data_IF_844914706696
#
_entry.id   IF_844914706696
#
_cell.length_a   1.000
_cell.length_b   1.000
_cell.length_c   1.000
_cell.angle_alpha   90.00
_cell.angle_beta   90.00
_cell.angle_gamma   90.00
#
_symmetry.space_group_name_H-M   'P 1'
#
loop_
_entity.id
_entity.type
_entity.pdbx_description
1 polymer ?
#
# COMPACT_ATOMS: atom_id res chain seq x y z
N UNK A 1 17.61 5.34 -1.58
CA UNK A 1 17.07 3.98 -2.72
C UNK A 1 17.97 4.01 -3.57
N UNK A 2 17.61 2.07 -3.78
CA UNK A 2 17.90 2.09 -4.88
C UNK A 2 16.97 3.16 -6.19
N UNK A 3 17.77 3.73 -7.07
CA UNK A 3 16.82 4.62 -7.38
C UNK A 3 15.68 3.78 -8.80
N UNK A 4 14.47 4.32 -8.16
CA UNK A 4 13.68 2.89 -8.82
C UNK A 4 12.72 4.43 -9.86
N UNK A 5 12.75 3.36 -11.63
CA UNK A 5 12.56 3.76 -12.32
C UNK A 5 10.85 3.48 -12.36
N UNK A 6 10.43 5.15 -12.11
CA UNK A 6 9.08 5.20 -11.86
C UNK A 6 8.44 4.62 -13.47
N UNK A 7 8.51 4.81 -14.29
CA UNK A 7 8.15 4.28 -16.09
C UNK A 7 8.17 2.73 -15.68
N UNK A 8 9.22 2.14 -15.36
CA UNK A 8 9.33 0.49 -15.62
C UNK A 8 8.45 0.40 -14.47
N UNK A 9 8.40 0.82 -13.31
CA UNK A 9 7.37 0.14 -11.90
C UNK A 9 5.89 0.49 -12.33
N UNK A 10 5.40 1.41 -12.86
CA UNK A 10 3.99 2.02 -13.45
C UNK A 10 3.68 0.93 -14.52
N UNK A 11 4.63 0.85 -15.44
CA UNK A 11 4.51 0.03 -16.42
C UNK A 11 4.06 -2.04 -15.79
N UNK A 12 4.96 -2.43 -14.88
CA UNK A 12 4.85 -3.29 -14.15
C UNK A 12 3.45 -3.24 -13.58
N UNK A 13 3.09 -2.13 -13.00
CA UNK A 13 1.46 -1.92 -11.80
C UNK A 13 0.70 -1.63 -12.98
N UNK A 14 0.60 -1.39 -14.14
CA UNK A 14 -0.25 -0.91 -15.08
C UNK A 14 -0.93 -2.92 -15.56
N UNK A 15 -0.08 -3.60 -15.61
CA UNK A 15 -0.25 -5.76 -15.98
C UNK A 15 -0.90 -6.03 -14.77
N UNK A 16 -0.70 -5.85 -13.12
CA UNK A 16 -1.64 -5.80 -12.40
C UNK A 16 -2.78 -5.16 -12.90
N UNK A 17 -3.07 -3.91 -12.92
CA UNK A 17 -4.43 -3.82 -13.26
C UNK A 17 -5.59 -3.91 -14.46
N UNK A 18 -4.53 -4.72 -15.38
CA UNK A 18 -5.34 -5.48 -16.60
C UNK A 18 -5.86 -6.51 -16.01
N UNK A 19 -5.70 -7.20 -15.13
CA UNK A 19 -5.95 -8.71 -14.38
C UNK A 19 -7.37 -8.08 -13.60
N UNK A 20 -8.29 -8.60 -13.80
CA UNK A 20 -9.46 -9.02 -12.86
C UNK A 20 -9.02 -8.31 -11.35
N UNK A 21 -10.07 -7.26 -10.63
CA UNK A 21 -9.52 -6.88 -9.48
C UNK A 21 -10.26 -8.22 -8.46
N UNK A 22 -9.13 -8.66 -8.16
CA UNK A 22 -9.36 -9.81 -7.09
C UNK A 22 -9.48 -9.28 -5.46
N UNK A 23 -10.65 -9.71 -4.99
CA UNK A 23 -10.31 -9.48 -3.46
C UNK A 23 -9.57 -9.97 -2.87
N UNK A 24 -9.10 -9.46 -1.13
CA UNK A 24 -8.41 -10.07 -0.32
C UNK A 24 -8.51 -11.49 -0.24
N UNK A 25 -10.09 -11.74 -0.09
CA UNK A 25 -10.27 -13.36 -0.11
C UNK A 25 -10.60 -13.70 1.93
N UNK A 26 -9.70 -12.85 2.22
CA UNK A 26 -9.48 -12.89 3.58
C UNK A 26 -9.49 -11.86 4.45
N UNK A 27 -8.81 -11.84 5.87
CA UNK A 27 -8.30 -10.51 6.31
C UNK A 27 -6.67 -11.22 6.35
N UNK A 28 -6.09 -9.52 6.25
CA UNK A 28 -4.83 -9.96 6.22
C UNK A 28 -3.60 -10.55 7.48
N UNK A 29 -3.40 -11.53 7.67
CA UNK A 29 -2.33 -12.20 8.92
C UNK A 29 -1.04 -12.72 8.62
N UNK A 30 -0.81 -12.39 10.13
CA UNK A 30 0.98 -13.45 10.01
C UNK A 30 1.52 -14.53 8.99
N UNK A 31 0.82 -15.43 8.97
CA UNK A 31 0.95 -17.05 8.13
C UNK A 31 1.70 -16.33 6.86
N UNK A 32 0.35 -15.63 5.95
CA UNK A 32 0.48 -15.99 4.94
C UNK A 32 1.04 -14.36 4.32
N UNK A 33 1.29 -12.98 5.26
CA UNK A 33 2.46 -12.25 5.32
C UNK A 33 3.20 -12.86 5.30
N UNK A 34 3.77 -13.66 5.94
CA UNK A 34 5.57 -14.41 6.07
C UNK A 34 5.71 -15.07 4.72
N UNK A 35 4.76 -16.60 4.52
CA UNK A 35 4.27 -17.05 2.91
C UNK A 35 4.68 -15.93 1.78
N UNK A 36 4.02 -14.76 2.02
CA UNK A 36 4.45 -13.98 0.80
C UNK A 36 5.47 -13.10 0.56
N UNK A 37 6.36 -13.25 2.24
CA UNK A 37 7.31 -11.95 1.64
C UNK A 37 8.26 -11.62 0.66
N UNK A 38 8.30 -12.73 -0.21
CA UNK A 38 8.85 -12.35 -1.35
C UNK A 38 8.39 -10.89 -2.39
N UNK A 39 7.41 -10.94 -2.24
CA UNK A 39 6.37 -9.61 -3.10
C UNK A 39 7.19 -8.47 -2.85
N UNK A 40 8.25 -7.89 -1.54
CA UNK A 40 9.20 -7.06 -1.44
C UNK A 40 10.17 -7.02 -1.91
N UNK A 41 10.54 -8.24 -2.76
CA UNK A 41 11.63 -8.24 -3.78
C UNK A 41 11.38 -9.03 -4.83
N UNK A 42 10.73 -8.57 -5.80
CA UNK A 42 10.31 -8.99 -6.64
C UNK A 42 9.49 -7.63 -8.12
N UNK A 43 10.57 -7.10 -8.57
CA UNK A 43 10.23 -6.01 -9.08
C UNK A 43 8.72 -6.35 -10.70
N UNK A 44 8.79 -6.99 -10.56
CA UNK A 44 7.85 -7.51 -12.26
C UNK A 44 6.73 -8.71 -11.54
N UNK A 45 5.77 -7.98 -12.44
CA UNK A 45 4.63 -8.95 -12.27
C UNK A 45 4.48 -10.31 -13.05
N UNK A 46 5.38 -10.67 -13.53
CA UNK A 46 5.55 -11.87 -14.12
C UNK A 46 6.57 -12.78 -13.39
N UNK A 47 7.43 -12.08 -12.49
CA UNK A 47 8.32 -12.87 -11.62
C UNK A 47 7.36 -12.93 -10.20
N UNK A 48 6.19 -12.27 -10.12
CA UNK A 48 5.35 -12.41 -8.85
C UNK A 48 4.68 -13.63 -9.01
N UNK A 49 3.80 -13.72 -10.27
CA UNK A 49 3.10 -14.96 -10.82
C UNK A 49 3.83 -16.08 -10.55
N UNK A 50 5.36 -16.44 -10.80
CA UNK A 50 6.26 -17.29 -10.92
C UNK A 50 6.56 -17.68 -9.53
N UNK A 51 6.55 -16.56 -8.22
CA UNK A 51 6.99 -17.23 -6.67
C UNK A 51 5.83 -17.30 -6.34
N UNK A 52 4.70 -16.66 -6.59
CA UNK A 52 3.49 -17.08 -6.03
C UNK A 52 3.01 -18.93 -6.01
N UNK A 53 2.90 -18.74 -7.54
CA UNK A 53 3.27 -20.47 -7.82
C UNK A 53 4.21 -21.45 -7.14
N UNK A 54 5.42 -20.72 -7.10
CA UNK A 54 6.37 -21.42 -6.44
C UNK A 54 6.27 -22.04 -5.08
N UNK A 55 5.44 -20.71 -4.30
CA UNK A 55 5.75 -20.78 -2.89
C UNK A 55 4.34 -21.04 -2.31
N UNK A 56 3.34 -21.25 -2.95
CA UNK A 56 1.82 -22.06 -2.72
C UNK A 56 2.36 -22.61 -1.50
N UNK A 57 1.51 -22.70 -0.57
CA UNK A 57 1.51 -23.40 0.24
C UNK A 57 0.34 -25.21 -0.28
N UNK A 58 1.27 -26.32 0.03
CA UNK A 58 0.25 -27.25 -0.18
C UNK A 58 -1.40 -27.40 -0.04
N UNK A 59 -1.55 -27.20 1.24
CA UNK A 59 -2.52 -26.89 1.93
C UNK A 59 -3.73 -25.54 1.38
N UNK A 60 -3.26 -25.10 0.69
CA UNK A 60 -4.02 -23.43 0.32
C UNK A 60 -4.21 -23.51 -1.40
N UNK A 61 -5.88 -23.31 -1.48
CA UNK A 61 -6.19 -22.71 -2.83
C UNK A 61 -5.07 -21.72 -3.81
N UNK A 62 -4.38 -22.42 -5.05
CA UNK A 62 -3.23 -21.80 -5.71
C UNK A 62 -3.97 -20.23 -5.91
N UNK A 63 -5.24 -20.12 -6.30
CA UNK A 63 -6.23 -18.63 -6.55
C UNK A 63 -6.12 -17.80 -5.50
N UNK A 64 -6.36 -18.04 -4.33
CA UNK A 64 -6.47 -17.07 -3.27
C UNK A 64 -5.28 -16.71 -2.39
N UNK A 65 -4.24 -17.69 -2.41
CA UNK A 65 -2.66 -17.47 -2.48
C UNK A 65 -2.25 -16.20 -3.20
N UNK A 66 -2.82 -16.05 -4.33
CA UNK A 66 -2.06 -15.29 -5.62
C UNK A 66 -2.68 -14.33 -5.35
N UNK A 67 -4.06 -13.70 -4.99
CA UNK A 67 -4.60 -12.53 -5.02
C UNK A 67 -4.21 -12.10 -4.04
N UNK A 68 -3.90 -13.01 -2.74
CA UNK A 68 -3.19 -12.18 -1.92
C UNK A 68 -1.88 -11.81 -1.79
N UNK A 69 -0.91 -12.34 -2.27
CA UNK A 69 0.32 -11.66 -2.53
C UNK A 69 0.10 -10.72 -4.05
N UNK A 70 -0.79 -10.47 -4.69
CA UNK A 70 -1.17 -9.73 -5.56
C UNK A 70 -1.64 -8.40 -4.96
N UNK A 71 -2.77 -8.45 -4.15
CA UNK A 71 -2.76 -7.06 -3.72
C UNK A 71 -1.74 -7.05 -2.67
N UNK A 72 -0.84 -7.66 -1.89
CA UNK A 72 0.75 -7.28 -0.97
C UNK A 72 1.39 -6.92 -2.04
N UNK A 73 1.51 -7.17 -3.04
CA UNK A 73 2.60 -6.69 -4.14
C UNK A 73 2.43 -4.82 -4.55
N UNK A 74 1.08 -5.16 -4.82
CA UNK A 74 0.27 -3.88 -5.48
C UNK A 74 0.10 -2.54 -4.34
N UNK A 75 0.01 -3.04 -3.28
CA UNK A 75 0.39 -2.16 -2.19
C UNK A 75 1.64 -1.64 -1.93
N UNK A 76 2.72 -2.45 -1.87
CA UNK A 76 3.69 -2.61 -1.20
C UNK A 76 4.58 -1.31 -2.59
N UNK A 77 4.44 -1.54 -3.91
CA UNK A 77 5.18 -1.47 -5.13
C UNK A 77 4.25 0.17 -5.46
N UNK A 78 3.01 0.12 -5.21
CA UNK A 78 2.74 1.41 -5.64
C UNK A 78 3.18 2.69 -4.10
N UNK A 79 3.54 2.26 -3.30
CA UNK A 79 3.70 2.95 -2.14
C UNK A 79 5.03 3.33 -2.16
N UNK A 80 5.95 2.19 -2.71
CA UNK A 80 7.07 3.16 -3.06
C UNK A 80 7.39 3.77 -4.27
N UNK A 81 6.66 3.84 -4.72
CA UNK A 81 6.72 4.51 -6.13
C UNK A 81 6.16 6.38 -6.01
N UNK A 82 5.02 6.02 -4.61
CA UNK A 82 4.74 7.42 -4.00
C UNK A 82 5.58 8.05 -3.47
N UNK A 83 6.49 7.13 -2.25
CA UNK A 83 7.27 7.71 -1.83
C UNK A 83 8.48 8.40 -2.19
N UNK A 84 9.06 7.63 -3.36
CA UNK A 84 9.75 8.18 -4.37
C UNK A 84 9.88 9.54 -5.30
N UNK A 85 8.17 9.47 -5.13
CA UNK A 85 7.94 11.26 -5.90
C UNK A 85 8.07 11.76 -4.86
N UNK A 86 7.49 11.74 -3.73
CA UNK A 86 7.62 12.83 -2.37
C UNK A 86 9.02 13.11 -2.14
N UNK A 87 9.93 12.15 -2.28
CA UNK A 87 11.56 12.00 -2.34
C UNK A 87 11.91 13.46 -3.01
N UNK A 88 11.61 13.27 -4.29
CA UNK A 88 11.86 14.16 -5.21
C UNK A 88 11.61 15.47 -5.21
N UNK A 89 10.57 16.00 -4.13
CA UNK A 89 10.28 17.14 -3.40
C UNK A 89 10.93 18.24 -2.25
N UNK A 90 11.18 19.35 -2.88
CA UNK A 90 12.19 20.12 -1.71
C UNK A 90 12.34 19.85 -0.45
N UNK A 91 10.97 20.23 -0.35
CA UNK A 91 10.31 19.94 1.40
C UNK A 91 10.43 19.23 2.36
N UNK A 92 10.56 17.17 1.02
CA UNK A 92 10.51 16.41 2.01
C UNK A 92 11.62 15.61 2.12
N UNK A 93 12.34 14.85 3.29
CA UNK A 93 13.00 14.59 3.68
C UNK A 93 12.79 12.51 3.91
N UNK A 94 13.37 11.97 3.08
CA UNK A 94 12.59 10.33 2.98
C UNK A 94 13.58 10.15 4.69
N UNK A 95 12.64 8.81 5.48
CA UNK A 95 13.36 8.45 6.38
C UNK A 95 14.90 7.75 6.32
N UNK A 96 15.86 7.75 6.51
CA UNK A 96 16.87 7.16 6.43
C UNK A 96 17.00 5.87 6.58
N UNK A 97 16.09 5.21 8.15
CA UNK A 97 15.67 4.18 8.60
C UNK A 97 14.73 3.68 8.29
N UNK A 98 14.91 2.52 6.48
CA UNK A 98 13.82 2.12 6.28
C UNK A 98 13.16 0.91 7.01
N UNK A 99 13.79 0.44 7.97
CA UNK A 99 12.70 -0.67 8.98
C UNK A 99 11.90 0.29 10.12
N UNK A 100 11.68 1.57 10.14
CA UNK A 100 10.76 2.12 10.54
C UNK A 100 9.74 1.90 10.47
N UNK A 101 8.63 1.92 10.77
CA UNK A 101 7.28 1.57 10.23
C UNK A 101 6.30 2.67 10.71
N UNK A 102 6.84 3.74 11.06
CA UNK A 102 5.82 4.72 11.55
C UNK A 102 6.24 6.05 10.89
N UNK A 103 7.44 6.07 10.38
CA UNK A 103 7.97 7.15 9.43
C UNK A 103 8.15 7.12 7.93
N UNK A 104 7.78 7.28 7.18
CA UNK A 104 7.80 7.20 5.60
C UNK A 104 9.46 8.30 5.36
N UNK A 105 8.59 9.79 6.00
CA UNK A 105 9.31 10.84 4.95
C UNK A 105 9.01 11.46 6.38
N UNK A 106 9.58 12.60 6.62
CA UNK A 106 9.39 13.97 6.85
C UNK A 106 8.82 15.34 6.02
N UNK A 107 8.35 16.02 5.89
CA UNK A 107 7.89 17.16 5.86
C UNK A 107 7.79 18.43 6.60
N UNK A 108 8.66 19.30 6.01
CA UNK A 108 9.15 20.11 6.86
C UNK A 108 9.85 19.94 8.17
N UNK A 109 9.92 19.00 8.53
CA UNK A 109 10.91 18.44 9.55
C UNK A 109 9.72 17.83 10.57
N UNK A 110 8.44 17.84 10.21
CA UNK A 110 7.17 16.74 10.49
C UNK A 110 7.18 15.19 10.37
N UNK A 111 7.38 14.73 10.67
CA UNK A 111 6.94 12.91 10.40
C UNK A 111 6.10 13.01 9.52
N UNK A 112 5.64 11.63 8.95
CA UNK A 112 4.48 11.47 8.34
C UNK A 112 4.49 9.91 7.83
N UNK A 113 3.42 9.28 8.26
CA UNK A 113 3.20 7.57 7.83
C UNK A 113 2.44 8.11 6.87
N UNK A 114 2.58 7.40 5.36
CA UNK A 114 2.24 7.74 3.92
C UNK A 114 0.76 6.82 3.89
N UNK A 115 -0.02 6.69 3.68
CA UNK A 115 -1.00 5.65 3.02
C UNK A 115 -1.78 6.65 1.88
N UNK A 116 -2.01 5.21 0.74
CA UNK A 116 -2.83 5.30 -0.45
C UNK A 116 -4.67 4.96 -0.02
N UNK A 117 -5.51 5.36 0.02
CA UNK A 117 -6.87 4.41 0.09
C UNK A 117 -7.57 5.34 -0.82
N UNK A 118 -8.73 4.32 -1.82
CA UNK A 118 -9.55 4.42 -2.15
C UNK A 118 -10.52 5.17 -1.34
N UNK A 119 -11.51 6.38 -1.98
CA UNK A 119 -12.52 6.56 -1.33
C UNK A 119 -13.40 5.60 -0.35
N UNK A 120 -13.59 5.83 0.88
CA UNK A 120 -14.12 5.06 1.30
C UNK A 120 -15.51 4.92 0.93
N UNK A 121 -15.75 3.61 0.36
CA UNK A 121 -17.38 3.57 0.23
C UNK A 121 -18.21 3.48 1.65
N UNK A 122 -17.83 3.50 2.68
CA UNK A 122 -18.25 3.22 4.27
C UNK A 122 -18.43 4.54 5.02
N UNK A 123 -17.43 5.52 4.41
CA UNK A 123 -17.86 7.17 4.67
C UNK A 123 -19.22 7.52 4.63
N UNK A 124 -19.71 8.13 5.66
CA UNK A 124 -21.48 8.34 5.73
C UNK A 124 -21.38 9.58 5.07
N UNK A 125 -20.50 10.22 4.12
CA UNK A 125 -20.90 11.29 3.38
C UNK A 125 -20.62 11.20 2.14
N UNK A 126 -20.50 12.42 1.07
CA UNK A 126 -20.07 12.29 -0.36
C UNK A 126 -18.90 12.71 -0.10
N UNK A 127 -18.14 12.51 -1.30
CA UNK A 127 -17.02 13.42 -2.12
C UNK A 127 -16.71 14.72 -1.49
N UNK A 128 -17.95 15.26 -2.20
CA UNK A 128 -18.16 16.96 -2.05
C UNK A 128 -18.46 17.11 -0.79
N UNK A 129 -18.97 16.80 0.54
CA UNK A 129 -18.37 16.83 1.50
C UNK A 129 -17.63 16.44 2.45
N UNK A 130 -16.69 15.66 1.86
CA UNK A 130 -15.44 15.58 2.51
C UNK A 130 -14.18 16.24 2.07
N UNK A 131 -14.54 16.84 0.25
CA UNK A 131 -13.62 17.77 0.02
C UNK A 131 -13.73 19.04 1.06
N UNK A 132 -15.17 19.55 1.34
CA UNK A 132 -15.30 20.60 2.17
C UNK A 132 -14.91 20.71 3.91
N UNK A 133 -14.96 19.21 4.50
CA UNK A 133 -14.47 18.48 5.54
C UNK A 133 -13.59 17.66 5.98
N UNK A 134 -12.52 17.75 5.23
CA UNK A 134 -11.39 17.04 4.81
C UNK A 134 -11.19 16.42 6.68
N UNK A 135 -11.16 17.05 7.35
CA UNK A 135 -10.80 16.76 8.87
C UNK A 135 -12.09 15.49 9.35
N UNK A 136 -13.13 15.43 8.72
CA UNK A 136 -14.45 14.88 9.43
C UNK A 136 -13.98 13.50 8.69
N UNK A 137 -13.42 13.32 7.37
CA UNK A 137 -12.64 12.17 6.53
C UNK A 137 -11.28 11.62 7.37
N UNK A 138 -10.91 12.23 7.79
CA UNK A 138 -9.49 12.51 8.16
C UNK A 138 -10.06 11.05 9.76
N UNK A 139 -10.90 11.48 10.93
CA UNK A 139 -11.24 11.21 11.65
C UNK A 139 -12.02 9.74 11.06
N UNK A 140 -12.68 9.54 10.58
CA UNK A 140 -12.91 8.18 9.97
C UNK A 140 -12.15 7.62 9.51
N UNK A 141 -11.21 7.94 8.87
CA UNK A 141 -9.65 6.73 8.29
C UNK A 141 -9.29 6.69 9.62
N UNK A 142 -8.69 7.46 10.74
CA UNK A 142 -8.22 6.75 12.34
C UNK A 142 -8.92 5.75 12.69
N UNK A 143 -10.22 6.13 12.98
CA UNK A 143 -11.10 5.22 13.79
C UNK A 143 -11.41 3.90 12.64
N UNK A 144 -11.33 3.73 11.57
CA UNK A 144 -11.58 2.56 10.57
C UNK A 144 -10.41 1.58 10.18
N UNK A 145 -8.93 1.91 10.92
CA UNK A 145 -7.93 1.75 10.58
C UNK A 145 -7.71 -0.08 10.99
N UNK A 146 -6.80 -0.52 10.37
CA UNK A 146 -6.62 -2.12 11.37
C UNK A 146 -5.95 -2.13 12.54
N UNK A 147 -7.09 -2.61 13.21
CA UNK A 147 -6.74 -2.85 14.92
C UNK A 147 -5.50 -3.98 15.73
N UNK A 148 -4.61 -4.41 14.66
CA UNK A 148 -3.77 -5.42 14.68
C UNK A 148 -3.05 -4.78 14.62
N UNK A 149 -1.94 -4.55 16.10
CA UNK A 149 -0.32 -4.32 16.39
C UNK A 149 0.09 -3.28 15.96
N UNK A 150 -0.73 -2.23 15.16
CA UNK A 150 -0.42 -1.22 14.47
C UNK A 150 -1.35 0.08 14.31
N UNK A 151 -1.99 -0.18 15.61
CA UNK A 151 -3.00 0.96 16.24
C UNK A 151 -2.18 2.15 16.84
N UNK A 152 -1.60 3.13 16.03
CA UNK A 152 -0.87 4.18 16.59
C UNK A 152 -1.65 5.66 15.76
N UNK A 153 -1.41 6.46 16.40
CA UNK A 153 -1.77 7.94 16.06
C UNK A 153 -1.11 8.93 15.38
N UNK A 154 0.44 8.91 15.35
CA UNK A 154 1.71 9.43 14.24
C UNK A 154 0.71 9.90 13.42
N UNK A 155 0.72 11.26 12.84
CA UNK A 155 0.76 12.02 12.11
C UNK A 155 0.94 11.17 10.54
N UNK A 156 -0.55 11.24 9.53
CA UNK A 156 -0.45 10.31 8.30
C UNK A 156 -0.73 11.14 7.07
N UNK A 157 -0.30 11.36 6.44
CA UNK A 157 -0.52 11.71 5.21
C UNK A 157 -1.36 10.48 4.38
N UNK A 158 -2.83 10.56 4.17
CA UNK A 158 -3.32 10.12 3.15
C UNK A 158 -3.66 10.52 1.74
N UNK A 159 -3.55 9.81 0.84
CA UNK A 159 -3.74 10.31 -0.66
C UNK A 159 -4.99 8.99 -0.70
N UNK A 160 -5.62 10.37 -1.29
CA UNK A 160 -7.33 9.09 -1.44
C UNK A 160 -7.66 9.45 -2.74
N UNK A 161 -7.59 8.24 -3.64
CA UNK A 161 -8.38 8.00 -4.87
C UNK A 161 -9.68 7.78 -4.94
N UNK A 162 -10.07 8.80 -5.92
CA UNK A 162 -11.93 8.82 -6.30
C UNK A 162 -12.06 8.22 -8.22
N UNK A 163 -13.27 7.54 -8.57
CA UNK A 163 -13.55 7.77 -9.60
C UNK A 163 -14.82 7.70 -9.96
#
# INVERSE_FOLDING_TARGET
MPEIDLLALETELKKRTAEPFAPWGRKQGDAWDAATRFVYRTPTWDALKTQARAQCPADTNPRDFFNYAANRWFNFWSAQGIEHIFAQLPAVQPNPNRRDRLVDFTLHGIPFDHKTSIFPNRFPASLQFALWHPESLIHWLYQNQSREGRQHFGNRLFIILFD
#
